data_IF_024707426688
#
_entry.id   IF_024707426688
#
_cell.length_a   1.000
_cell.length_b   1.000
_cell.length_c   1.000
_cell.angle_alpha   90.00
_cell.angle_beta   90.00
_cell.angle_gamma   90.00
#
_symmetry.space_group_name_H-M   'P 1'
#
loop_
_entity.id
_entity.type
_entity.pdbx_description
1 polymer ?
#
# COMPACT_ATOMS: atom_id res chain seq x y z
N UNK A 1 9.44 0.14 16.37
CA UNK A 1 8.49 -0.70 15.35
C UNK A 1 9.76 -1.47 15.05
N UNK A 2 10.85 -1.42 14.97
CA UNK A 2 12.14 -2.74 15.45
C UNK A 2 11.30 -4.01 16.31
N UNK A 3 11.48 -3.76 17.49
CA UNK A 3 11.42 -4.75 18.77
C UNK A 3 9.96 -5.50 18.39
N UNK A 4 9.13 -4.68 17.70
CA UNK A 4 7.99 -5.69 18.32
C UNK A 4 7.85 -6.45 16.79
N UNK A 5 8.50 -5.97 15.52
CA UNK A 5 8.68 -6.94 14.68
C UNK A 5 9.71 -8.02 14.60
N UNK A 6 10.80 -8.11 15.57
CA UNK A 6 11.42 -9.26 16.14
C UNK A 6 10.20 -9.95 17.04
N UNK A 7 9.91 -9.40 18.15
CA UNK A 7 8.58 -10.49 18.94
C UNK A 7 7.60 -10.95 17.72
N UNK A 8 7.29 -10.68 17.22
CA UNK A 8 6.41 -11.25 16.41
C UNK A 8 6.74 -12.18 15.68
N UNK A 9 7.83 -12.32 15.31
CA UNK A 9 8.71 -13.20 14.51
C UNK A 9 9.00 -14.59 15.37
N UNK A 10 9.08 -14.61 16.17
CA UNK A 10 8.84 -15.27 17.90
C UNK A 10 7.91 -16.77 17.51
N UNK A 11 6.40 -15.85 16.79
CA UNK A 11 5.27 -16.75 16.74
C UNK A 11 5.30 -17.38 15.33
N UNK A 12 4.74 -19.04 15.04
CA UNK A 12 4.43 -19.61 14.38
C UNK A 12 3.18 -19.31 13.59
N UNK A 13 3.34 -19.38 12.10
CA UNK A 13 2.40 -19.59 11.68
C UNK A 13 1.17 -20.47 12.28
N UNK A 14 -0.16 -19.85 12.57
CA UNK A 14 -1.13 -20.75 13.36
C UNK A 14 -1.41 -20.58 15.25
N UNK A 15 -0.06 -20.13 15.26
CA UNK A 15 -0.32 -19.63 17.23
C UNK A 15 -1.35 -18.81 17.15
N UNK A 16 -1.53 -18.77 18.47
CA UNK A 16 -2.81 -17.52 18.91
C UNK A 16 -1.79 -16.77 19.60
N UNK A 17 -2.11 -15.44 19.26
CA UNK A 17 -0.98 -14.04 20.20
C UNK A 17 -1.89 -13.34 20.40
N UNK A 18 -1.51 -12.89 21.96
CA UNK A 18 -1.67 -11.89 22.95
C UNK A 18 -1.29 -11.02 23.49
N UNK A 19 -1.82 -9.88 23.48
CA UNK A 19 -1.07 -8.43 23.62
C UNK A 19 -1.61 -8.06 24.83
N UNK A 20 -0.60 -7.97 25.88
CA UNK A 20 -1.45 -7.62 27.10
C UNK A 20 -1.03 -6.27 27.46
N UNK A 21 -1.17 -5.32 28.15
CA UNK A 21 -1.07 -4.05 28.61
C UNK A 21 -1.35 -4.03 30.36
N UNK A 22 -1.38 -3.21 31.04
CA UNK A 22 -1.33 -3.19 32.63
C UNK A 22 -0.96 -1.89 32.90
N UNK A 23 -2.03 -0.87 33.80
CA UNK A 23 -1.43 0.31 33.97
C UNK A 23 -0.73 0.04 35.35
N UNK A 24 -0.35 -1.23 35.90
CA UNK A 24 0.88 -0.82 36.82
C UNK A 24 2.08 -0.63 36.12
N UNK A 25 2.56 -1.41 34.71
CA UNK A 25 3.24 -1.69 34.45
C UNK A 25 3.39 -0.58 33.21
N UNK A 26 3.41 0.58 33.08
CA UNK A 26 3.50 1.60 32.37
C UNK A 26 4.29 1.35 30.75
N UNK A 27 5.40 0.87 31.49
CA UNK A 27 6.71 0.74 30.85
C UNK A 27 6.96 -0.58 30.13
N UNK A 28 6.45 -1.75 30.04
CA UNK A 28 6.15 -2.65 29.51
C UNK A 28 4.97 -3.19 28.48
N UNK A 29 5.15 -3.98 27.27
CA UNK A 29 3.90 -4.33 26.39
C UNK A 29 4.33 -5.89 26.84
N UNK A 30 3.50 -6.71 26.84
CA UNK A 30 3.54 -8.21 27.12
C UNK A 30 3.14 -8.86 25.55
N UNK A 31 3.98 -9.92 25.17
CA UNK A 31 3.16 -10.54 24.56
C UNK A 31 3.56 -12.00 24.30
N UNK A 32 2.25 -12.35 24.85
CA UNK A 32 2.11 -14.41 24.77
C UNK A 32 1.91 -14.86 23.42
N UNK A 33 2.50 -15.60 23.21
CA UNK A 33 2.55 -17.08 21.81
C UNK A 33 1.85 -18.06 22.21
N UNK A 34 0.68 -18.60 21.97
CA UNK A 34 0.23 -20.08 22.28
C UNK A 34 0.25 -21.02 21.40
N UNK A 35 0.86 -22.48 21.19
CA UNK A 35 0.72 -22.80 20.34
C UNK A 35 -1.15 -23.41 19.88
N UNK A 36 -1.08 -24.27 18.61
CA UNK A 36 -2.57 -24.91 18.39
C UNK A 36 -2.82 -25.45 19.58
N UNK A 37 -1.67 -26.40 20.14
CA UNK A 37 -2.10 -27.59 20.99
C UNK A 37 -2.38 -27.03 22.22
N UNK A 38 -2.11 -25.30 22.99
CA UNK A 38 -1.30 -25.05 24.43
C UNK A 38 -0.78 -25.50 24.94
N UNK A 39 -0.22 -26.25 24.28
CA UNK A 39 1.30 -27.32 25.27
C UNK A 39 1.99 -25.93 25.14
N UNK A 40 2.61 -25.01 24.47
CA UNK A 40 3.68 -23.93 25.07
C UNK A 40 3.08 -22.96 24.70
N UNK A 41 3.69 -21.85 25.90
CA UNK A 41 3.52 -20.63 26.06
C UNK A 41 4.79 -19.87 25.79
N UNK A 42 4.75 -19.22 25.24
CA UNK A 42 5.85 -18.22 25.04
C UNK A 42 5.55 -16.63 25.34
N UNK A 43 6.35 -16.13 26.19
CA UNK A 43 6.24 -14.66 26.92
C UNK A 43 7.16 -13.78 26.37
N UNK A 44 6.97 -12.72 25.99
CA UNK A 44 7.92 -11.43 25.67
C UNK A 44 7.37 -10.16 26.06
N UNK A 45 8.02 -9.36 26.81
CA UNK A 45 8.17 -8.11 27.72
C UNK A 45 9.02 -7.72 26.58
N UNK A 46 8.36 -6.36 26.35
CA UNK A 46 9.10 -5.20 25.51
C UNK A 46 9.01 -3.80 26.72
N UNK A 47 10.02 -3.48 26.43
CA UNK A 47 10.13 -1.54 26.64
C UNK A 47 9.48 -0.78 25.96
N UNK A 48 8.24 0.07 26.59
CA UNK A 48 7.70 0.65 25.83
C UNK A 48 8.44 2.03 25.93
N UNK A 49 8.35 2.48 24.39
CA UNK A 49 9.17 3.81 23.87
C UNK A 49 7.72 4.92 23.45
N UNK A 50 7.70 5.92 24.33
CA UNK A 50 6.63 6.73 24.33
C UNK A 50 7.00 7.43 22.76
N UNK A 51 6.38 7.56 21.99
CA UNK A 51 6.17 8.43 20.72
C UNK A 51 5.14 9.49 21.08
N UNK A 52 5.29 10.73 20.89
CA UNK A 52 4.62 12.21 20.74
C UNK A 52 3.69 11.84 18.81
N UNK A 53 2.59 11.02 19.12
CA UNK A 53 1.81 10.68 17.91
C UNK A 53 0.91 11.93 17.44
N UNK A 54 1.01 12.86 16.80
CA UNK A 54 0.19 13.95 16.39
C UNK A 54 -1.15 13.19 14.93
N UNK A 55 -2.68 12.92 15.58
CA UNK A 55 -3.17 12.20 14.78
C UNK A 55 -3.43 13.49 13.96
N UNK A 56 -2.93 12.96 12.77
CA UNK A 56 -3.25 13.63 11.59
C UNK A 56 -4.99 12.61 10.67
N UNK A 57 -5.82 13.53 10.86
CA UNK A 57 -7.03 13.42 10.11
C UNK A 57 -7.00 13.25 8.26
N UNK A 58 -7.43 12.40 8.25
CA UNK A 58 -7.65 12.35 6.76
C UNK A 58 -8.68 12.57 6.01
N UNK A 59 -8.85 13.41 5.46
CA UNK A 59 -10.01 13.97 4.68
C UNK A 59 -10.73 12.91 3.93
N UNK A 60 -12.19 12.91 3.78
CA UNK A 60 -12.81 11.69 2.69
C UNK A 60 -12.43 12.58 1.62
N UNK A 61 -12.33 12.17 0.27
CA UNK A 61 -11.89 12.62 -0.85
C UNK A 61 -12.55 11.72 -1.83
N UNK A 62 -13.20 12.29 -2.48
CA UNK A 62 -13.50 11.67 -3.87
C UNK A 62 -12.43 11.57 -4.69
N UNK A 63 -12.24 10.23 -5.38
CA UNK A 63 -11.43 10.16 -6.53
C UNK A 63 -11.68 10.12 -7.74
N UNK A 64 -10.67 10.47 -8.90
CA UNK A 64 -11.03 10.63 -10.13
C UNK A 64 -11.34 9.13 -11.05
N UNK A 65 -10.16 8.17 -10.48
CA UNK A 65 -9.77 6.93 -10.92
C UNK A 65 -9.59 5.85 -9.69
N UNK A 66 -10.54 4.30 -9.36
CA UNK A 66 -9.90 3.21 -8.37
C UNK A 66 -9.50 2.30 -9.81
N UNK A 67 -8.26 1.65 -9.12
CA UNK A 67 -7.61 0.37 -9.95
C UNK A 67 -7.88 -0.66 -8.95
N UNK A 68 -8.66 -2.09 -8.73
CA UNK A 68 -8.10 -2.93 -8.31
C UNK A 68 -7.41 -4.11 -8.64
N UNK A 69 -6.03 -4.58 -8.32
CA UNK A 69 -5.86 -5.56 -8.91
C UNK A 69 -5.08 -6.70 -7.83
N UNK A 70 -4.50 -7.63 -8.56
CA UNK A 70 -3.80 -8.75 -7.56
C UNK A 70 -2.44 -8.29 -7.08
N UNK A 71 -2.51 -8.23 -5.54
CA UNK A 71 -1.50 -7.90 -4.64
C UNK A 71 -0.37 -7.76 -5.43
N UNK A 72 -0.11 -9.18 -5.22
CA UNK A 72 0.94 -9.48 -5.92
C UNK A 72 1.55 -9.41 -6.99
N UNK A 73 0.76 -9.03 -8.32
CA UNK A 73 0.58 -8.25 -9.50
C UNK A 73 1.66 -7.19 -9.48
N UNK A 74 0.39 -6.44 -8.12
CA UNK A 74 1.04 -4.73 -8.07
C UNK A 74 2.57 -4.95 -7.20
N UNK A 75 2.86 -5.83 -6.75
CA UNK A 75 4.38 -6.16 -6.09
C UNK A 75 5.50 -6.32 -7.45
N UNK A 76 5.03 -7.44 -8.01
CA UNK A 76 5.89 -7.41 -9.37
C UNK A 76 6.45 -6.35 -9.90
N UNK A 77 5.18 -5.76 -10.45
CA UNK A 77 5.06 -4.00 -11.07
C UNK A 77 6.31 -3.39 -10.79
N UNK A 78 6.17 -3.09 -9.49
CA UNK A 78 6.38 -2.14 -8.13
C UNK A 78 8.24 -2.70 -7.80
N UNK A 79 8.10 -3.77 -7.77
CA UNK A 79 9.77 -4.57 -8.07
C UNK A 79 10.41 -4.14 -9.17
N UNK A 80 9.75 -4.42 -10.73
CA UNK A 80 10.32 -3.99 -11.78
C UNK A 80 10.74 -2.70 -12.06
N UNK A 81 9.59 -1.75 -11.74
CA UNK A 81 10.06 -0.23 -12.32
C UNK A 81 10.88 0.12 -11.50
N UNK A 82 11.44 -0.34 -9.84
CA UNK A 82 12.30 0.26 -8.99
C UNK A 82 13.27 -0.47 -9.61
N UNK A 83 14.18 -1.26 -10.21
CA UNK A 83 15.16 -1.62 -10.89
C UNK A 83 15.30 -0.56 -12.37
N UNK A 84 14.41 0.25 -12.86
CA UNK A 84 14.48 0.86 -13.62
C UNK A 84 14.43 2.61 -13.43
N UNK A 85 13.70 2.91 -12.49
CA UNK A 85 13.28 4.58 -12.27
C UNK A 85 12.95 4.69 -10.70
N UNK A 86 13.15 5.83 -10.46
CA UNK A 86 13.03 6.70 -9.46
C UNK A 86 11.64 7.25 -9.25
N UNK A 87 11.12 7.39 -10.31
CA UNK A 87 9.67 7.93 -10.50
C UNK A 87 9.06 7.06 -11.85
N UNK A 88 7.70 6.89 -10.92
CA UNK A 88 6.93 6.34 -11.63
C UNK A 88 5.37 6.49 -12.44
N UNK A 89 5.23 7.24 -14.02
CA UNK A 89 4.35 8.11 -13.85
C UNK A 89 3.00 6.53 -14.09
N UNK A 90 1.86 6.84 -13.64
CA UNK A 90 0.72 6.32 -13.38
C UNK A 90 -0.35 7.09 -15.02
N UNK A 91 -0.69 6.26 -15.44
CA UNK A 91 -1.81 6.97 -16.58
C UNK A 91 -2.95 5.77 -16.21
N UNK A 92 -4.22 6.68 -16.23
CA UNK A 92 -5.34 5.74 -16.40
C UNK A 92 -6.09 6.58 -17.56
N UNK A 93 -7.19 5.04 -18.43
CA UNK A 93 -7.75 6.23 -19.44
C UNK A 93 -9.19 5.52 -19.27
N UNK A 94 -10.35 5.77 -19.49
CA UNK A 94 -11.50 4.17 -19.76
C UNK A 94 -10.76 3.12 -20.26
N UNK A 95 -10.04 2.93 -21.24
CA UNK A 95 -9.60 1.97 -21.33
C UNK A 95 -8.45 0.85 -20.54
N UNK A 96 -7.93 1.59 -19.71
CA UNK A 96 -6.82 0.33 -18.75
C UNK A 96 -6.29 1.84 -18.28
N UNK A 97 -5.24 1.08 -17.73
CA UNK A 97 -4.31 1.68 -16.29
C UNK A 97 -3.02 1.38 -16.90
N UNK A 98 -2.12 2.12 -17.53
CA UNK A 98 -0.39 2.34 -17.71
C UNK A 98 0.52 3.04 -16.11
N UNK A 99 1.74 1.74 -15.69
CA UNK A 99 2.69 2.43 -15.30
C UNK A 99 3.72 2.56 -16.32
N UNK A 100 4.63 3.61 -15.99
CA UNK A 100 5.17 3.90 -16.99
C UNK A 100 6.93 3.99 -16.11
N UNK A 101 7.92 4.35 -16.20
CA UNK A 101 9.65 4.97 -15.94
C UNK A 101 10.32 5.25 -17.06
N UNK A 102 10.81 6.56 -16.99
CA UNK A 102 11.97 6.75 -18.18
C UNK A 102 13.10 6.96 -17.27
N UNK A 103 14.24 6.96 -17.54
CA UNK A 103 15.55 6.67 -17.32
C UNK A 103 16.62 6.98 -18.21
N UNK A 104 17.41 8.67 -18.17
CA UNK A 104 17.76 9.10 -19.32
C UNK A 104 19.10 7.84 -19.55
N UNK A 105 19.87 6.63 -18.80
CA UNK A 105 20.84 6.08 -18.91
C UNK A 105 20.60 4.84 -18.92
N UNK A 106 19.47 4.20 -18.42
CA UNK A 106 18.71 2.60 -18.48
C UNK A 106 17.68 2.41 -19.79
N UNK A 107 17.16 3.75 -19.91
CA UNK A 107 15.84 3.66 -20.95
C UNK A 107 14.09 3.61 -20.44
N UNK A 108 13.91 2.97 -21.03
CA UNK A 108 12.05 3.23 -20.20
C UNK A 108 11.27 1.30 -20.32
N UNK A 109 10.81 1.50 -18.93
CA UNK A 109 9.92 0.76 -18.61
C UNK A 109 8.17 1.24 -18.89
N UNK A 110 7.68 0.07 -19.02
CA UNK A 110 6.08 0.27 -19.44
C UNK A 110 5.27 -0.91 -19.11
N UNK A 111 4.36 -0.76 -18.23
CA UNK A 111 3.51 -1.96 -18.57
C UNK A 111 2.21 -1.60 -18.13
N UNK A 112 0.88 -2.27 -19.21
CA UNK A 112 0.09 -1.84 -19.40
C UNK A 112 -0.97 -2.76 -18.97
N UNK A 113 -2.29 -2.75 -18.41
CA UNK A 113 -3.51 -3.58 -18.28
C UNK A 113 -4.36 -2.70 -18.81
N UNK A 114 -5.42 -3.54 -20.10
CA UNK A 114 -6.89 -3.37 -20.43
C UNK A 114 -7.45 -3.55 -19.39
N UNK A 115 -8.23 -2.11 -19.16
CA UNK A 115 -9.81 -2.15 -18.47
C UNK A 115 -10.80 -3.60 -18.90
N UNK A 116 -10.66 -5.02 -18.89
CA UNK A 116 -11.24 -5.45 -19.10
C UNK A 116 -12.08 -6.17 -17.69
N UNK A 117 -13.58 -5.63 -17.83
CA UNK A 117 -14.32 -5.68 -16.53
C UNK A 117 -14.78 -7.44 -16.47
N UNK A 118 -14.18 -8.20 -15.72
CA UNK A 118 -14.60 -9.60 -15.80
C UNK A 118 -14.12 -9.83 -14.43
N UNK A 119 -15.16 -10.35 -13.80
CA UNK A 119 -14.91 -10.90 -12.10
C UNK A 119 -14.41 -12.27 -12.27
N UNK A 120 -14.34 -13.14 -13.25
CA UNK A 120 -14.27 -14.64 -13.68
C UNK A 120 -12.54 -15.21 -13.95
N UNK A 121 -12.10 -13.85 -14.17
CA UNK A 121 -10.58 -14.02 -14.36
C UNK A 121 -9.68 -13.71 -13.56
N UNK A 122 -9.96 -12.95 -12.50
CA UNK A 122 -8.66 -12.55 -11.75
C UNK A 122 -7.96 -11.28 -12.05
N UNK A 123 -8.77 -10.66 -13.24
CA UNK A 123 -8.34 -9.52 -13.67
C UNK A 123 -7.98 -8.32 -13.10
N UNK A 124 -6.98 -6.96 -13.34
CA UNK A 124 -7.07 -5.98 -13.23
C UNK A 124 -8.85 -5.25 -13.59
N UNK A 125 -9.58 -4.29 -11.99
CA UNK A 125 -10.58 -4.06 -12.27
C UNK A 125 -10.32 -2.76 -12.47
N UNK A 126 -11.53 -1.81 -13.15
CA UNK A 126 -11.07 -0.40 -13.23
C UNK A 126 -12.01 0.36 -13.22
N UNK A 127 -12.09 1.13 -12.17
CA UNK A 127 -13.08 1.92 -12.05
C UNK A 127 -13.00 3.92 -12.44
N UNK A 128 -13.53 3.97 -13.43
CA UNK A 128 -12.67 5.60 -14.13
C UNK A 128 -14.65 6.45 -13.40
N UNK A 129 -14.06 7.37 -12.68
CA UNK A 129 -15.10 7.99 -13.16
C UNK A 129 -15.08 9.85 -12.68
N UNK A 130 -13.89 9.70 -13.62
CA UNK A 130 -13.69 11.12 -14.20
C UNK A 130 -14.83 11.59 -15.10
N UNK A 131 -15.35 13.06 -14.64
CA UNK A 131 -16.53 13.74 -15.10
C UNK A 131 -16.37 14.47 -15.97
N UNK A 132 -14.77 15.38 -16.45
CA UNK A 132 -14.60 16.03 -17.34
C UNK A 132 -14.34 15.85 -18.81
N UNK A 133 -15.31 16.05 -19.28
CA UNK A 133 -15.40 15.31 -20.61
C UNK A 133 -13.81 15.60 -21.82
N UNK A 134 -13.38 16.89 -21.59
CA UNK A 134 -11.99 17.43 -22.06
C UNK A 134 -11.18 16.27 -21.62
N UNK A 135 -10.82 16.16 -20.28
CA UNK A 135 -9.79 15.07 -19.43
C UNK A 135 -10.40 13.47 -20.03
N UNK A 136 -9.10 13.24 -21.12
CA UNK A 136 -9.25 11.49 -21.33
C UNK A 136 -8.31 11.03 -20.29
N UNK A 137 -7.92 11.14 -19.67
CA UNK A 137 -7.15 10.21 -18.57
C UNK A 137 -6.79 11.59 -17.47
N UNK A 138 -6.28 10.20 -16.35
CA UNK A 138 -5.56 10.88 -15.50
C UNK A 138 -4.30 10.61 -14.98
N UNK A 139 -3.63 11.30 -14.99
CA UNK A 139 -2.34 11.09 -14.64
C UNK A 139 -1.02 12.15 -13.97
N UNK A 140 -0.36 11.00 -12.99
CA UNK A 140 0.14 11.81 -12.05
C UNK A 140 1.49 10.68 -11.73
N UNK A 141 2.47 11.26 -11.14
CA UNK A 141 3.86 10.76 -10.85
C UNK A 141 4.11 10.48 -8.99
N UNK A 142 4.70 9.54 -8.88
CA UNK A 142 5.31 9.08 -7.72
C UNK A 142 6.47 8.60 -7.94
N UNK A 143 6.91 8.17 -6.39
CA UNK A 143 8.48 8.06 -5.88
C UNK A 143 8.09 6.08 -6.07
N UNK A 144 8.59 5.62 -7.12
CA UNK A 144 8.75 4.00 -7.18
C UNK A 144 9.43 3.61 -5.80
N UNK A 145 10.22 3.85 -5.10
CA UNK A 145 10.93 3.47 -4.14
C UNK A 145 9.65 3.44 -2.99
N UNK A 146 8.92 4.16 -2.94
CA UNK A 146 7.72 4.22 -1.85
C UNK A 146 6.84 3.35 -2.48
N UNK A 147 6.34 3.60 -3.45
CA UNK A 147 4.99 2.68 -4.31
C UNK A 147 5.64 0.68 -4.06
N UNK A 148 7.10 0.79 -4.48
CA UNK A 148 7.99 -0.60 -3.88
C UNK A 148 8.00 -1.19 -2.15
N UNK A 149 7.85 -0.15 -1.87
CA UNK A 149 8.17 -0.50 -0.15
C UNK A 149 6.56 -0.76 0.25
N UNK A 150 5.50 0.20 -0.11
CA UNK A 150 3.85 -0.16 0.20
C UNK A 150 3.60 -1.51 -0.51
N UNK A 151 4.17 -1.70 -1.75
CA UNK A 151 3.88 -3.71 -2.13
C UNK A 151 4.35 -4.45 -0.94
N UNK A 152 4.85 -4.45 -0.34
CA UNK A 152 5.55 -5.39 0.54
C UNK A 152 4.39 -5.82 1.88
N UNK A 153 3.08 -4.77 1.47
CA UNK A 153 2.16 -5.56 2.42
C UNK A 153 0.89 -6.66 1.55
N UNK A 154 1.25 -6.68 0.12
CA UNK A 154 0.95 -8.09 -0.52
C UNK A 154 0.53 -9.32 0.25
N UNK A 155 1.32 -9.35 1.65
CA UNK A 155 0.94 -10.69 2.44
C UNK A 155 -0.54 -10.29 3.28
N UNK A 156 -0.85 -9.11 3.65
CA UNK A 156 -2.06 -8.68 3.65
C UNK A 156 -3.30 -9.34 2.96
N UNK A 157 -3.17 -9.21 1.63
CA UNK A 157 -4.50 -8.84 1.15
C UNK A 157 -4.15 -9.49 -0.28
N UNK A 158 -5.01 -10.62 -0.35
CA UNK A 158 -5.25 -10.91 -2.25
C UNK A 158 -5.23 -9.56 -3.61
N UNK A 159 -5.94 -8.50 -2.75
CA UNK A 159 -6.20 -7.45 -3.76
C UNK A 159 -5.78 -5.92 -3.32
N UNK A 160 -5.47 -5.30 -4.09
CA UNK A 160 -4.99 -4.01 -3.64
C UNK A 160 -5.89 -2.81 -4.22
N UNK A 161 -6.34 -1.90 -3.81
CA UNK A 161 -6.96 -0.63 -4.34
C UNK A 161 -6.02 0.69 -4.74
N UNK A 162 -5.58 1.01 -5.76
CA UNK A 162 -5.49 2.45 -5.89
C UNK A 162 -6.55 3.74 -6.17
N UNK A 163 -6.31 4.79 -5.31
CA UNK A 163 -7.19 5.52 -5.70
C UNK A 163 -6.38 6.75 -5.85
N UNK A 164 -6.69 7.30 -7.47
CA UNK A 164 -5.79 8.16 -7.97
C UNK A 164 -7.02 9.69 -8.65
N UNK A 165 -6.29 10.72 -8.55
CA UNK A 165 -6.68 11.82 -8.76
C UNK A 165 -5.65 12.95 -8.96
N UNK A 166 -5.85 13.80 -10.09
CA UNK A 166 -4.62 14.88 -10.55
C UNK A 166 -4.17 15.57 -9.53
N UNK A 167 -2.85 15.62 -8.71
CA UNK A 167 -2.30 16.61 -8.17
C UNK A 167 -2.82 16.26 -6.61
N UNK A 168 -3.45 14.70 -6.35
CA UNK A 168 -3.90 14.59 -4.62
C UNK A 168 -2.87 13.61 -4.42
N UNK A 169 -2.54 13.24 -3.04
CA UNK A 169 -2.13 12.17 -2.69
C UNK A 169 -3.05 10.88 -3.22
N UNK A 170 -2.19 9.72 -3.62
CA UNK A 170 -2.30 8.50 -3.99
C UNK A 170 -2.77 8.02 -2.31
N UNK A 171 -4.12 7.03 -2.51
CA UNK A 171 -4.19 6.25 -1.74
C UNK A 171 -4.11 4.75 -2.19
N UNK A 172 -3.41 3.58 -1.42
CA UNK A 172 -3.61 2.79 -1.68
C UNK A 172 -3.87 1.67 -0.64
N UNK A 173 -4.53 0.64 -0.67
CA UNK A 173 -5.99 0.19 0.60
C UNK A 173 -5.29 -1.26 0.54
N UNK A 174 -5.11 -2.01 1.18
CA UNK A 174 -5.13 -3.15 1.57
C UNK A 174 -6.23 -4.04 2.26
N UNK A 175 -7.40 -4.40 2.31
CA UNK A 175 -8.05 -4.75 3.01
C UNK A 175 -7.65 -6.12 3.96
N UNK A 176 -7.82 -5.70 5.22
CA UNK A 176 -7.34 -7.19 6.11
C UNK A 176 -8.58 -8.12 6.40
N UNK A 177 -8.59 -9.04 5.98
CA UNK A 177 -10.40 -10.06 5.65
C UNK A 177 -11.21 -8.70 5.47
N UNK A 178 -12.71 -9.64 5.45
CA UNK A 178 -13.82 -8.15 5.53
C UNK A 178 -14.41 -7.52 6.25
N UNK A 179 -13.59 -8.36 7.61
CA UNK A 179 -14.45 -7.89 8.62
C UNK A 179 -13.11 -7.04 9.97
N UNK A 180 -11.92 -7.20 9.72
CA UNK A 180 -10.77 -7.09 10.88
C UNK A 180 -10.67 -5.67 10.53
N UNK A 181 -10.59 -5.13 9.12
CA UNK A 181 -10.33 -3.37 9.11
C UNK A 181 -9.51 -3.14 7.79
N UNK A 182 -8.16 -2.58 7.59
CA UNK A 182 -7.83 -1.89 6.02
C UNK A 182 -6.95 -1.57 6.81
N UNK A 183 -5.36 -1.68 5.74
CA UNK A 183 -3.93 -1.13 5.79
C UNK A 183 -4.14 0.14 4.63
N UNK A 184 -3.74 1.48 4.85
CA UNK A 184 -3.89 2.77 3.64
C UNK A 184 -2.36 3.24 3.84
N UNK A 185 -2.03 3.28 2.79
CA UNK A 185 -0.79 4.23 2.58
C UNK A 185 -1.24 5.20 1.28
N UNK A 186 -0.34 6.31 2.15
CA UNK A 186 -0.65 8.20 1.06
C UNK A 186 0.42 8.60 0.98
N UNK A 187 0.89 8.96 -0.24
CA UNK A 187 1.97 8.97 -0.98
C UNK A 187 1.56 10.43 -1.86
N UNK A 188 2.28 11.50 -1.44
CA UNK A 188 1.79 12.76 -2.41
C UNK A 188 2.55 13.20 -3.72
N UNK A 189 2.00 13.15 -4.79
CA UNK A 189 2.74 13.17 -5.83
C UNK A 189 3.95 13.96 -6.13
N UNK A 190 4.70 13.35 -6.98
CA UNK A 190 6.16 14.19 -6.97
C UNK A 190 5.53 15.20 -8.26
N UNK A 191 5.74 16.28 -7.79
CA UNK A 191 5.88 18.01 -8.58
C UNK A 191 7.18 17.77 -9.48
N UNK A 192 7.43 18.28 -10.94
CA UNK A 192 8.90 18.70 -11.39
C UNK A 192 8.87 20.15 -11.10
N UNK A 193 10.02 20.67 -10.61
CA UNK A 193 10.79 21.80 -10.32
C UNK A 193 10.11 23.01 -11.20
N UNK A 194 9.82 22.43 -12.70
CA UNK A 194 9.10 23.09 -13.89
C UNK A 194 7.36 23.65 -13.61
N UNK A 195 6.82 22.65 -12.75
CA UNK A 195 5.64 22.64 -12.40
C UNK A 195 5.15 23.46 -11.29
N UNK A 196 6.25 24.25 -10.69
CA UNK A 196 5.72 25.19 -9.33
C UNK A 196 6.08 26.10 -9.52
N UNK A 197 6.38 26.43 -11.27
CA UNK A 197 6.52 28.03 -11.52
C UNK A 197 5.09 28.79 -12.08
N UNK A 198 3.86 28.60 -11.79
CA UNK A 198 2.96 29.08 -12.10
C UNK A 198 1.63 29.45 -10.89
#
# INVERSE_FOLDING_TARGET
MKAVSNALKCANSGDTGIIKYADTDQNNINFSFHDSGKTKIQELTLARMVVDAEHLQIPDQTYAAMIEMSSVEFSKVFHDLAQFTETVTITVTKDGVTFSGKNDHSGSIMVTYNGKFNDDTGECLLFYHQTDAEKKSVTSRFSTRQMHMFAKASGLSDRVRLYLSPNEPIKIEYNINDDTGYLRYYLAPRIDDDDMMF
#
